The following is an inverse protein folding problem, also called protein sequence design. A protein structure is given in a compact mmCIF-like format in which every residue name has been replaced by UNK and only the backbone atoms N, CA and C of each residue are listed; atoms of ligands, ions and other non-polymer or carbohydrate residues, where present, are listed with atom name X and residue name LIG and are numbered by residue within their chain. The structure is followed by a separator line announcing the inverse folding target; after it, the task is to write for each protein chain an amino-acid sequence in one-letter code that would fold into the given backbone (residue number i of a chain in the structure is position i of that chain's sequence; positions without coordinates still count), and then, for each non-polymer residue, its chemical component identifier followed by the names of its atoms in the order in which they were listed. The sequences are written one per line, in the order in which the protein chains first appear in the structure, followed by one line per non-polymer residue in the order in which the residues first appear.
data_IF_270460936647
#
_entry.id   IF_270460936647
#
_cell.length_a   1.000
_cell.length_b   1.000
_cell.length_c   1.000
_cell.angle_alpha   90.00
_cell.angle_beta   90.00
_cell.angle_gamma   90.00
#
_symmetry.space_group_name_H-M   'P 1'
#
loop_
_entity.id
_entity.type
_entity.pdbx_description
1 polymer ?
#
# COMPACT_ATOMS: atom_id res chain seq x y z
N UNK A 1 11.15 -7.10 -9.87
CA UNK A 1 10.02 -6.67 -8.81
C UNK A 1 11.11 -6.23 -7.24
N UNK A 2 10.81 -5.41 -6.73
CA UNK A 2 11.47 -5.13 -5.66
C UNK A 2 10.39 -5.09 -4.47
N UNK A 3 10.49 -5.99 -3.50
CA UNK A 3 9.27 -5.63 -2.55
C UNK A 3 9.79 -5.96 -0.71
N UNK A 4 9.58 -5.16 -0.15
CA UNK A 4 9.84 -4.81 1.23
C UNK A 4 9.79 -5.97 2.49
N UNK A 5 9.14 -6.94 1.60
CA UNK A 5 8.82 -8.51 2.70
C UNK A 5 9.64 -9.50 2.16
N UNK A 6 9.79 -11.03 2.74
CA UNK A 6 10.18 -11.73 2.77
C UNK A 6 8.92 -12.43 1.29
N UNK A 7 8.84 -13.40 0.76
CA UNK A 7 8.27 -14.24 0.10
C UNK A 7 7.12 -14.62 0.33
N UNK A 8 6.95 -14.99 1.86
CA UNK A 8 6.12 -15.42 2.53
C UNK A 8 4.78 -14.53 3.20
N UNK A 9 5.07 -13.23 3.16
CA UNK A 9 4.32 -12.12 3.57
C UNK A 9 4.00 -11.63 2.34
N UNK A 10 4.33 -11.91 1.25
CA UNK A 10 3.92 -11.12 0.01
C UNK A 10 2.33 -10.55 0.20
N UNK A 11 1.68 -9.85 -0.26
CA UNK A 11 0.41 -9.71 0.22
C UNK A 11 -0.62 -9.97 -0.81
N UNK A 12 -0.23 -10.39 -2.50
CA UNK A 12 -0.44 -10.54 -3.88
C UNK A 12 -0.45 -12.33 -3.82
N UNK A 13 -1.63 -12.45 -4.75
CA UNK A 13 -1.89 -13.94 -4.58
C UNK A 13 -0.73 -14.87 -5.14
N UNK A 14 -0.38 -15.73 -4.21
CA UNK A 14 1.05 -16.70 -4.33
C UNK A 14 0.62 -17.12 -5.93
N UNK A 15 -0.87 -17.39 -6.37
CA UNK A 15 -0.48 -17.95 -8.14
C UNK A 15 -0.37 -16.88 -9.06
N UNK A 16 -0.03 -15.81 -8.41
CA UNK A 16 0.64 -14.53 -9.74
C UNK A 16 2.02 -14.45 -9.57
N UNK A 17 2.30 -14.60 -8.25
CA UNK A 17 3.60 -14.61 -7.71
C UNK A 17 4.59 -15.67 -8.67
N UNK A 18 3.69 -16.62 -8.67
CA UNK A 18 4.38 -18.22 -9.02
C UNK A 18 4.38 -17.30 -11.29
N UNK A 19 3.08 -17.33 -11.33
CA UNK A 19 3.24 -17.32 -13.18
C UNK A 19 4.27 -16.42 -13.31
N UNK A 20 4.07 -14.95 -12.56
CA UNK A 20 5.18 -13.82 -12.71
C UNK A 20 6.73 -14.65 -13.05
N UNK A 21 7.13 -15.31 -11.60
CA UNK A 21 8.51 -16.29 -11.74
C UNK A 21 8.98 -16.89 -12.90
N UNK A 22 7.62 -18.07 -13.59
CA UNK A 22 7.49 -18.24 -14.76
C UNK A 22 7.68 -17.51 -16.00
N UNK A 23 6.83 -16.10 -15.95
CA UNK A 23 7.56 -15.54 -17.00
C UNK A 23 8.89 -14.62 -16.82
N UNK A 24 9.40 -14.74 -16.24
CA UNK A 24 11.15 -14.44 -15.76
C UNK A 24 11.30 -13.19 -15.10
N UNK A 25 10.35 -12.74 -14.05
CA UNK A 25 10.86 -11.96 -13.38
C UNK A 25 11.40 -12.29 -12.12
N UNK A 26 12.47 -11.34 -12.16
CA UNK A 26 13.07 -11.45 -10.94
C UNK A 26 12.77 -10.79 -9.84
N UNK A 27 12.71 -10.99 -8.32
CA UNK A 27 11.92 -10.78 -7.09
C UNK A 27 13.42 -10.58 -5.74
N UNK A 28 13.23 -9.39 -5.78
CA UNK A 28 14.71 -8.94 -4.81
C UNK A 28 13.45 -8.23 -3.75
N UNK A 29 13.74 -9.61 -2.80
CA UNK A 29 12.72 -9.43 -1.28
C UNK A 29 13.77 -8.49 -0.57
N UNK A 30 13.19 -8.61 0.83
CA UNK A 30 13.66 -7.58 1.70
C UNK A 30 14.15 -5.93 1.09
N UNK A 31 13.57 -5.92 0.20
CA UNK A 31 14.60 -4.14 -0.24
C UNK A 31 13.39 -3.16 -0.02
N UNK A 32 13.80 -1.67 0.58
CA UNK A 32 12.86 -0.65 0.27
C UNK A 32 13.62 0.12 -0.40
N UNK A 33 12.84 1.16 -0.86
CA UNK A 33 13.48 2.53 -2.19
C UNK A 33 13.97 3.05 -0.84
N UNK A 34 14.51 4.06 -0.87
CA UNK A 34 15.11 5.04 -0.19
C UNK A 34 15.58 6.55 -1.21
N UNK A 35 15.92 6.26 -2.04
CA UNK A 35 16.33 7.32 -3.22
C UNK A 35 16.27 7.05 -4.74
N UNK A 36 15.54 8.00 -5.59
CA UNK A 36 15.95 7.97 -6.72
C UNK A 36 16.60 8.35 -7.62
N UNK A 37 17.68 8.07 -8.08
CA UNK A 37 18.87 8.47 -8.97
C UNK A 37 18.89 8.93 -10.23
N UNK A 38 19.36 10.19 -10.63
CA UNK A 38 19.81 10.94 -11.71
C UNK A 38 18.56 12.22 -11.73
N UNK A 39 19.03 12.90 -13.00
CA UNK A 39 18.58 14.25 -12.54
C UNK A 39 17.44 14.28 -13.53
N UNK A 40 17.47 14.06 -14.98
CA UNK A 40 16.43 13.93 -15.75
C UNK A 40 15.59 13.12 -16.09
N UNK A 41 15.90 11.86 -15.74
CA UNK A 41 15.45 10.56 -16.15
C UNK A 41 16.27 9.60 -15.10
N UNK A 42 15.65 8.41 -14.58
CA UNK A 42 15.92 7.18 -13.68
C UNK A 42 17.19 6.76 -14.07
N UNK A 43 18.53 6.60 -13.66
CA UNK A 43 19.44 6.14 -13.73
C UNK A 43 20.07 4.83 -12.55
N UNK A 44 19.08 4.94 -11.52
CA UNK A 44 18.67 4.01 -10.18
C UNK A 44 18.10 4.21 -9.31
N UNK A 45 18.38 3.19 -8.66
CA UNK A 45 17.37 3.38 -7.03
C UNK A 45 18.13 2.97 -6.17
N UNK A 46 18.56 3.67 -5.37
CA UNK A 46 19.17 3.51 -4.16
C UNK A 46 17.99 2.58 -3.02
N UNK A 47 18.56 1.68 -2.33
CA UNK A 47 17.44 0.50 -1.46
C UNK A 47 18.21 0.44 -0.78
N UNK A 48 17.38 0.28 0.64
CA UNK A 48 18.15 -0.26 1.96
C UNK A 48 17.02 -1.96 2.42
N UNK A 49 18.12 -2.89 2.70
CA UNK A 49 17.62 -4.40 3.38
C UNK A 49 16.68 -3.49 4.44
N UNK A 50 15.60 -4.77 4.47
CA UNK A 50 14.23 -4.71 5.57
C UNK A 50 14.46 -6.04 6.09
N UNK A 51 14.18 -6.16 7.71
CA UNK A 51 13.54 -7.46 8.07
C UNK A 51 12.01 -7.11 8.83
N UNK A 52 11.29 -8.13 8.84
CA UNK A 52 10.06 -8.14 9.30
C UNK A 52 10.69 -8.04 10.75
N UNK A 53 9.90 -7.15 11.46
CA UNK A 53 9.54 -7.52 13.40
C UNK A 53 8.28 -7.30 13.49
N UNK A 54 7.91 -8.29 14.65
CA UNK A 54 6.61 -8.00 15.06
C UNK A 54 6.47 -7.19 15.77
N UNK A 55 5.73 -6.39 15.77
CA UNK A 55 5.51 -5.26 16.23
C UNK A 55 4.15 -4.12 15.50
N UNK A 56 3.03 -4.62 15.62
CA UNK A 56 1.74 -3.85 15.88
C UNK A 56 0.64 -4.65 16.92
N UNK A 57 -0.61 -3.30 17.67
CA UNK A 57 -0.61 -4.37 18.55
C UNK A 57 -1.96 -5.33 17.79
N UNK A 58 -2.19 -5.18 17.09
CA UNK A 58 -2.77 -6.34 15.69
C UNK A 58 -2.10 -7.35 15.33
N UNK A 59 -0.80 -7.84 15.82
CA UNK A 59 0.23 -8.94 15.46
C UNK A 59 0.70 -8.68 14.21
N UNK A 60 0.72 -7.22 13.67
CA UNK A 60 0.98 -7.38 12.23
C UNK A 60 2.68 -7.36 11.94
N UNK A 61 3.48 -8.20 11.19
CA UNK A 61 4.88 -7.74 11.02
C UNK A 61 5.56 -6.89 10.28
N UNK A 62 6.09 -5.91 10.93
CA UNK A 62 6.53 -4.38 9.93
C UNK A 62 7.69 -4.37 9.71
N UNK A 63 8.52 -3.98 8.12
CA UNK A 63 9.27 -4.21 7.94
C UNK A 63 10.46 -3.08 8.27
N UNK A 64 11.20 -3.47 9.22
CA UNK A 64 12.47 -2.46 9.62
C UNK A 64 13.60 -2.49 8.36
N UNK A 65 14.32 -1.51 8.49
CA UNK A 65 15.47 -0.81 7.54
C UNK A 65 16.94 -1.50 8.85
N UNK A 66 17.64 -2.62 7.57
CA UNK A 66 18.87 -2.37 8.42
C UNK A 66 19.55 -1.35 8.19
N UNK A 67 20.40 -0.66 8.87
CA UNK A 67 21.60 0.32 8.61
C UNK A 67 22.12 -0.73 8.02
N UNK A 68 23.16 0.52 7.23
CA UNK A 68 24.63 0.34 6.67
C UNK A 68 24.44 -1.16 5.35
N UNK A 69 23.54 -1.23 4.89
CA UNK A 69 22.76 -2.12 4.23
C UNK A 69 22.50 -1.84 2.52
N UNK A 70 23.06 -0.26 2.50
CA UNK A 70 22.81 0.52 1.60
C UNK A 70 23.60 -0.17 -0.33
N UNK A 71 22.19 -0.47 -1.18
CA UNK A 71 22.30 -1.01 -2.36
C UNK A 71 21.81 -0.17 -3.75
N UNK A 72 22.79 0.15 -4.62
CA UNK A 72 21.92 0.86 -6.13
C UNK A 72 21.69 0.18 -6.93
N UNK A 73 20.58 0.05 -7.54
CA UNK A 73 20.24 -0.85 -8.52
C UNK A 73 19.93 -0.08 -9.62
N UNK A 74 20.75 -0.44 -10.87
CA UNK A 74 20.86 0.45 -11.88
C UNK A 74 19.49 0.24 -12.28
N UNK A 75 18.76 1.23 -13.16
CA UNK A 75 17.19 1.00 -13.92
C UNK A 75 17.54 2.26 -14.39
N UNK A 76 16.68 1.54 -15.87
CA UNK A 76 15.91 2.91 -16.66
C UNK A 76 14.97 3.90 -16.44
N UNK A 77 13.75 2.74 -15.45
CA UNK A 77 12.84 2.99 -15.26
C UNK A 77 11.83 2.79 -13.79
N UNK A 78 11.79 3.34 -13.52
CA UNK A 78 11.02 2.67 -11.94
C UNK A 78 9.45 2.92 -11.62
N UNK A 79 8.54 1.90 -11.65
CA UNK A 79 7.28 1.82 -11.23
C UNK A 79 7.26 1.68 -10.11
N UNK A 80 6.18 2.85 -9.27
CA UNK A 80 6.07 2.86 -7.80
C UNK A 80 4.55 2.22 -7.70
N UNK A 81 4.39 0.89 -6.88
CA UNK A 81 3.13 0.59 -6.79
C UNK A 81 2.58 -0.52 -5.34
N UNK A 82 2.74 0.97 -4.51
CA UNK A 82 2.56 1.17 -3.07
C UNK A 82 1.31 1.18 -2.76
N UNK A 83 0.20 0.86 -4.04
CA UNK A 83 -1.39 1.12 -3.84
C UNK A 83 -2.02 2.47 -3.88
N UNK A 84 -3.17 2.80 -3.58
CA UNK A 84 -3.72 3.85 -3.38
C UNK A 84 -4.37 4.29 -2.21
N UNK A 85 -4.79 5.57 -1.86
CA UNK A 85 -5.07 6.46 -0.39
C UNK A 85 -6.42 6.95 -0.96
N UNK A 86 -7.30 6.58 0.26
CA UNK A 86 -8.58 7.28 -0.09
C UNK A 86 -8.64 8.50 -0.51
N UNK A 87 -9.32 9.53 -1.53
CA UNK A 87 -9.15 10.95 -1.28
C UNK A 87 -10.38 11.55 -1.64
N UNK A 88 -10.77 11.73 -0.82
CA UNK A 88 -12.55 12.04 0.02
C UNK A 88 -12.73 13.34 -0.76
N UNK A 89 -13.51 13.64 -1.46
CA UNK A 89 -14.08 15.35 -2.02
C UNK A 89 -14.31 16.36 -0.82
N UNK A 90 -13.76 17.82 -1.36
CA UNK A 90 -14.31 18.46 -0.41
C UNK A 90 -15.49 18.62 0.23
N UNK A 91 -16.76 18.55 -1.15
CA UNK A 91 -17.80 18.64 -0.44
C UNK A 91 -18.38 17.35 0.42
N UNK A 92 -17.72 16.33 1.14
CA UNK A 92 -18.21 15.23 1.29
C UNK A 92 -18.76 16.18 2.94
N UNK A 93 -17.76 16.58 3.85
CA UNK A 93 -18.11 17.26 5.18
C UNK A 93 -19.26 18.38 4.39
N UNK A 94 -19.96 19.19 3.73
CA UNK A 94 -20.84 19.79 2.94
C UNK A 94 -22.51 19.04 3.47
N UNK A 95 -22.04 17.89 3.33
CA UNK A 95 -23.10 17.28 3.12
C UNK A 95 -23.11 15.93 3.74
N UNK A 96 -22.85 16.37 5.07
CA UNK A 96 -22.06 15.63 6.20
C UNK A 96 -22.08 14.19 6.00
N UNK A 97 -21.11 13.49 5.24
CA UNK A 97 -20.21 12.37 4.96
C UNK A 97 -19.10 12.38 5.89
N UNK A 98 -19.00 11.73 6.47
CA UNK A 98 -17.83 11.61 7.88
C UNK A 98 -16.96 11.11 6.97
N UNK A 99 -15.82 10.54 7.31
CA UNK A 99 -14.45 10.04 7.34
C UNK A 99 -13.45 9.70 7.96
N UNK A 100 -12.94 8.61 8.53
CA UNK A 100 -12.02 8.46 9.04
C UNK A 100 -10.64 9.16 9.04
N UNK A 101 -9.65 9.18 9.88
CA UNK A 101 -8.32 9.03 9.66
C UNK A 101 -7.51 9.37 8.81
N UNK A 102 -7.91 8.38 7.89
CA UNK A 102 -7.06 8.08 6.65
C UNK A 102 -8.10 8.02 5.67
N UNK A 103 -9.11 8.49 5.61
CA UNK A 103 -9.76 9.17 4.30
C UNK A 103 -11.18 7.98 4.07
N UNK A 104 -10.92 7.21 4.83
CA UNK A 104 -12.06 6.35 4.09
C UNK A 104 -13.08 6.66 4.62
N UNK A 105 -14.61 6.64 4.34
CA UNK A 105 -15.83 6.74 4.60
C UNK A 105 -16.01 5.98 5.41
N UNK A 106 -16.93 6.65 6.88
CA UNK A 106 -17.58 5.73 7.84
C UNK A 106 -19.32 5.51 7.17
N UNK A 107 -19.50 4.37 7.72
CA UNK A 107 -20.66 3.32 7.51
C UNK A 107 -21.37 3.95 8.91
N UNK A 108 -23.06 5.09 8.73
CA UNK A 108 -23.14 4.75 10.36
C UNK A 108 -24.40 3.49 10.61
N UNK A 109 -23.80 2.62 11.50
CA UNK A 109 -23.80 1.89 12.10
C UNK A 109 -25.39 1.62 13.22
N UNK A 110 -26.28 2.52 12.93
CA UNK A 110 -27.29 3.18 13.66
C UNK A 110 -28.12 3.28 12.43
N UNK A 111 -28.06 3.25 11.11
CA UNK A 111 -28.44 3.77 10.28
C UNK A 111 -29.84 2.39 9.64
N UNK A 112 -30.59 3.12 9.10
CA UNK A 112 -32.17 2.14 8.52
C UNK A 112 -31.51 0.82 7.40
N UNK A 113 -30.59 1.49 6.78
CA UNK A 113 -29.91 0.03 5.35
C UNK A 113 -28.64 0.30 5.80
N UNK A 114 -28.36 -0.59 4.93
CA UNK A 114 -26.73 -1.14 4.97
C UNK A 114 -26.40 -0.39 4.08
N UNK A 115 -24.72 -0.26 4.79
CA UNK A 115 -24.06 0.59 4.28
C UNK A 115 -24.33 2.33 3.96
N UNK A 116 -24.76 2.61 4.43
CA UNK A 116 -25.78 4.19 4.65
C UNK A 116 -25.05 4.36 5.09
N UNK A 117 -24.28 5.85 4.81
CA UNK A 117 -23.16 7.32 5.41
C UNK A 117 -24.01 7.71 6.28
N UNK A 118 -23.51 8.97 7.38
CA UNK A 118 -24.00 9.65 8.06
C UNK A 118 -25.39 10.82 7.33
N UNK A 119 -24.86 10.54 6.43
CA UNK A 119 -26.28 11.02 5.27
C UNK A 119 -27.28 10.49 4.91
N UNK A 120 -28.40 10.08 5.23
CA UNK A 120 -29.52 9.53 4.90
C UNK A 120 -29.85 9.27 3.66
N UNK A 121 -29.21 9.91 2.56
CA UNK A 121 -29.93 9.98 0.95
C UNK A 121 -28.05 9.54 0.33
N UNK A 122 -27.24 9.08 1.06
CA UNK A 122 -26.09 8.99 0.39
C UNK A 122 -25.34 7.18 1.21
N UNK A 123 -24.91 6.38 0.07
CA UNK A 123 -24.40 5.06 0.92
C UNK A 123 -23.37 5.15 0.42
N UNK A 124 -21.85 4.02 0.76
CA UNK A 124 -21.02 3.67 0.14
C UNK A 124 -20.19 2.57 0.65
N UNK A 125 -19.55 1.67 -1.04
CA UNK A 125 -19.20 0.88 -0.43
C UNK A 125 -17.96 0.26 -0.69
N UNK A 126 -17.10 -1.12 -0.64
CA UNK A 126 -15.82 -1.43 -1.46
C UNK A 126 -15.08 -0.36 -0.77
N UNK A 127 -13.73 -0.40 -1.49
CA UNK A 127 -12.38 0.32 -0.91
C UNK A 127 -12.25 1.98 0.05
N UNK A 128 -13.15 2.46 -0.46
CA UNK A 128 -13.81 3.75 -0.03
C UNK A 128 -14.28 3.47 1.27
N UNK A 129 -14.95 2.31 2.02
CA UNK A 129 -15.11 1.91 3.15
C UNK A 129 -14.55 1.04 3.65
N UNK A 130 -13.58 -0.01 3.10
CA UNK A 130 -12.80 -0.62 3.56
C UNK A 130 -11.32 -0.55 3.68
N UNK A 131 -10.93 0.05 2.75
CA UNK A 131 -9.78 0.39 2.17
C UNK A 131 -9.07 -0.50 1.46
N UNK A 132 -8.03 -0.69 0.82
CA UNK A 132 -7.46 -1.58 0.30
C UNK A 132 -6.52 -2.69 1.40
N UNK A 133 -7.12 -3.48 1.30
CA UNK A 133 -6.64 -4.97 2.03
C UNK A 133 -5.29 -5.60 1.24
N UNK A 134 -4.34 -4.75 2.09
CA UNK A 134 -3.01 -5.15 1.85
C UNK A 134 -2.14 -6.50 2.74
#
# INVERSE_FOLDING_TARGET
MCVQTDEQNMPGSRREVKNSKEEGINFLWNMQPVEILGKDKVEGVKFLKTKLKKTDIRGREVPTIIKGSEKIIKADKFILAFGFRPNPSNWFSKHKIKTDEIGRVIIDGGSKFNFQTHNPKVFSGGDMVRGLIW
#
